data_IF_358199170148
#
_entry.id   IF_358199170148
#
_cell.length_a   1.000
_cell.length_b   1.000
_cell.length_c   1.000
_cell.angle_alpha   90.00
_cell.angle_beta   90.00
_cell.angle_gamma   90.00
#
_symmetry.space_group_name_H-M   'P 1'
#
loop_
_entity.id
_entity.type
_entity.pdbx_description
1 polymer ?
#
# COMPACT_ATOMS: atom_id res chain seq x y z
N UNK A 1 4.43 6.01 19.31
CA UNK A 1 4.05 6.72 17.94
C UNK A 1 5.02 6.04 17.02
N UNK A 2 4.41 5.75 15.85
CA UNK A 2 4.96 4.75 14.67
C UNK A 2 5.93 5.77 13.67
N UNK A 3 7.08 4.95 13.25
CA UNK A 3 7.46 5.37 12.13
C UNK A 3 7.47 4.52 10.86
N UNK A 4 7.47 5.09 10.18
CA UNK A 4 7.21 4.04 8.70
C UNK A 4 8.19 5.05 7.63
N UNK A 5 9.25 3.62 7.03
CA UNK A 5 10.10 3.68 6.54
C UNK A 5 9.50 4.05 5.29
N UNK A 6 8.85 2.80 4.66
CA UNK A 6 8.64 2.81 2.54
C UNK A 6 7.78 2.19 2.51
N UNK A 7 6.87 2.25 1.62
CA UNK A 7 6.29 1.16 1.22
C UNK A 7 6.30 -0.61 1.21
N UNK A 8 6.21 -1.58 1.58
CA UNK A 8 6.63 -2.63 1.81
C UNK A 8 7.26 -3.16 3.04
N UNK A 9 6.81 -2.08 4.30
CA UNK A 9 7.50 -2.19 5.50
C UNK A 9 7.04 -1.72 6.42
N UNK A 10 6.99 -2.50 7.34
CA UNK A 10 6.30 -2.63 8.79
C UNK A 10 6.46 -1.06 9.29
N UNK A 11 5.56 -1.21 10.17
CA UNK A 11 5.37 0.20 11.15
C UNK A 11 6.00 -0.13 12.63
N UNK A 12 7.38 0.72 12.75
CA UNK A 12 7.98 0.69 14.31
C UNK A 12 7.37 1.90 14.81
N UNK A 13 7.17 0.97 15.98
CA UNK A 13 6.83 2.12 17.75
C UNK A 13 7.84 2.80 18.05
N UNK A 14 8.40 3.71 17.72
CA UNK A 14 9.45 4.67 18.43
C UNK A 14 9.42 5.11 19.84
N UNK A 15 8.32 5.53 20.47
CA UNK A 15 7.87 5.97 21.39
C UNK A 15 6.70 4.80 22.28
N UNK A 16 6.92 4.98 23.06
CA UNK A 16 5.86 4.01 23.68
C UNK A 16 4.64 5.06 24.20
N UNK A 17 4.23 6.11 23.93
CA UNK A 17 3.19 7.11 24.47
C UNK A 17 3.80 8.57 23.93
N UNK A 18 2.49 9.54 24.26
CA UNK A 18 3.32 10.84 23.68
C UNK A 18 3.62 11.22 24.82
N UNK A 19 2.84 11.19 26.14
CA UNK A 19 3.65 11.69 27.26
C UNK A 19 5.19 11.58 27.30
N UNK A 20 5.78 10.14 27.08
CA UNK A 20 7.14 9.65 26.75
C UNK A 20 7.77 10.34 25.93
N UNK A 21 7.39 10.30 24.72
CA UNK A 21 8.01 11.57 23.52
C UNK A 21 8.12 12.96 24.59
N UNK A 22 7.31 13.68 25.01
CA UNK A 22 7.43 15.14 25.92
C UNK A 22 8.65 14.92 26.66
N UNK A 23 8.55 14.03 27.49
CA UNK A 23 9.33 13.58 28.64
C UNK A 23 11.09 13.87 27.63
N UNK A 24 10.95 12.49 26.96
CA UNK A 24 12.34 12.92 26.08
C UNK A 24 12.67 14.36 25.79
N UNK A 25 12.29 15.36 24.71
CA UNK A 25 12.29 16.23 24.81
C UNK A 25 12.84 16.98 25.88
N UNK A 26 12.01 17.33 27.00
CA UNK A 26 12.02 17.63 28.23
C UNK A 26 13.72 17.23 28.65
N UNK A 27 14.14 16.56 28.48
CA UNK A 27 15.23 15.70 29.39
C UNK A 27 16.33 16.25 28.13
N UNK A 28 16.25 15.98 26.77
CA UNK A 28 17.39 16.39 25.90
C UNK A 28 17.32 18.19 26.17
N UNK A 29 16.29 18.54 26.37
CA UNK A 29 16.39 20.04 26.70
C UNK A 29 17.57 20.42 28.14
N UNK A 30 16.75 19.76 29.04
CA UNK A 30 17.56 20.11 30.19
C UNK A 30 19.01 19.50 30.24
N UNK A 31 19.49 18.43 29.55
CA UNK A 31 20.65 17.87 29.25
C UNK A 31 21.74 18.99 28.28
N UNK A 32 20.86 19.97 27.75
CA UNK A 32 21.84 21.11 27.01
C UNK A 32 22.47 19.95 25.65
N UNK A 33 21.20 19.04 25.34
CA UNK A 33 21.72 18.70 23.79
C UNK A 33 20.93 19.13 22.99
N UNK A 34 21.46 20.55 22.75
CA UNK A 34 21.44 21.25 21.77
C UNK A 34 22.25 22.22 21.04
N UNK A 35 22.75 22.29 20.14
CA UNK A 35 23.62 23.56 19.75
C UNK A 35 22.93 24.48 18.79
N UNK A 36 23.35 26.16 18.86
CA UNK A 36 22.76 26.69 18.36
C UNK A 36 23.76 27.65 17.37
N UNK A 37 23.47 27.72 16.09
CA UNK A 37 24.40 27.78 14.86
C UNK A 37 24.22 29.21 14.64
N UNK A 38 25.15 29.75 14.38
CA UNK A 38 25.03 31.33 13.81
C UNK A 38 25.63 31.52 12.68
N UNK A 39 25.43 31.59 11.35
CA UNK A 39 25.39 31.40 10.06
C UNK A 39 25.15 32.50 9.58
N UNK A 40 26.30 33.58 8.46
CA UNK A 40 26.37 34.82 8.20
C UNK A 40 24.58 35.26 7.72
N UNK A 41 24.02 34.46 7.02
CA UNK A 41 22.47 34.86 6.75
C UNK A 41 21.17 34.33 7.86
N UNK A 42 21.74 33.55 9.06
CA UNK A 42 20.34 32.92 9.82
C UNK A 42 20.91 31.87 10.92
N UNK A 43 20.22 31.97 12.07
CA UNK A 43 21.01 31.22 13.00
C UNK A 43 19.36 30.29 13.32
N UNK A 44 19.79 28.88 13.58
CA UNK A 44 19.51 28.01 13.64
C UNK A 44 19.80 27.00 14.63
N UNK A 45 18.70 26.36 15.97
CA UNK A 45 19.17 25.30 17.03
C UNK A 45 19.47 23.63 16.40
N UNK A 46 20.44 23.38 16.46
CA UNK A 46 20.18 21.91 16.18
C UNK A 46 20.48 21.22 17.68
N UNK A 47 19.13 19.65 17.42
CA UNK A 47 18.96 19.42 18.81
C UNK A 47 19.27 17.84 18.22
N UNK A 48 19.89 17.40 19.34
CA UNK A 48 20.66 16.00 18.92
C UNK A 48 21.70 16.15 18.15
N UNK A 49 23.30 17.26 18.81
CA UNK A 49 24.05 16.97 17.68
C UNK A 49 24.95 15.70 17.74
N UNK A 50 24.95 14.95 19.18
CA UNK A 50 26.13 13.63 19.49
C UNK A 50 25.17 12.84 18.73
N UNK A 51 24.23 12.85 17.91
CA UNK A 51 23.34 11.36 17.44
C UNK A 51 22.79 10.48 19.14
N UNK A 52 22.28 11.37 20.03
CA UNK A 52 22.18 10.16 21.12
C UNK A 52 20.29 9.98 21.19
N UNK A 53 19.92 10.82 20.49
CA UNK A 53 18.12 10.62 20.52
C UNK A 53 17.80 8.95 20.24
N UNK A 54 17.83 8.42 19.59
CA UNK A 54 18.35 7.14 19.11
C UNK A 54 17.98 6.02 20.31
N UNK A 55 19.29 5.79 20.73
CA UNK A 55 19.65 5.61 22.10
C UNK A 55 18.92 5.80 23.27
N UNK A 56 18.09 7.02 23.67
CA UNK A 56 17.88 7.46 24.62
C UNK A 56 16.36 7.15 24.47
N UNK A 57 15.80 7.00 23.41
CA UNK A 57 14.30 6.09 22.53
C UNK A 57 14.28 4.77 23.55
N UNK A 58 15.46 4.01 22.74
CA UNK A 58 15.89 2.56 22.92
C UNK A 58 15.22 2.08 24.76
N UNK A 59 16.15 3.29 25.23
CA UNK A 59 15.86 2.95 26.42
C UNK A 59 14.71 2.95 27.21
N UNK A 60 14.25 3.89 26.93
CA UNK A 60 12.80 4.35 27.26
C UNK A 60 11.77 3.49 26.90
N UNK A 61 11.74 3.07 25.35
CA UNK A 61 11.18 1.96 24.92
C UNK A 61 11.20 0.78 25.71
N UNK A 62 12.39 0.33 25.90
CA UNK A 62 12.77 -0.97 26.62
C UNK A 62 11.71 -1.00 28.05
N UNK A 63 12.36 0.04 28.69
CA UNK A 63 11.74 0.46 30.57
C UNK A 63 10.38 0.26 30.09
N UNK A 64 9.33 0.91 28.99
CA UNK A 64 8.17 0.77 28.94
C UNK A 64 7.35 -0.47 28.44
N UNK A 65 7.82 -1.69 28.71
CA UNK A 65 7.81 -3.39 28.25
C UNK A 65 7.00 -3.73 29.49
N UNK A 66 5.64 -4.43 29.75
CA UNK A 66 5.10 -4.16 28.14
C UNK A 66 4.38 -2.55 27.67
N UNK A 67 4.08 -2.74 26.09
CA UNK A 67 3.87 -1.64 25.61
C UNK A 67 2.01 -1.90 25.86
N UNK A 68 1.24 -0.58 27.03
CA UNK A 68 -0.35 -1.06 26.13
C UNK A 68 -0.38 0.13 25.04
N UNK A 69 -1.81 -0.61 24.32
CA UNK A 69 -2.19 -2.03 24.45
C UNK A 69 -1.28 -3.02 23.27
N UNK A 70 -0.06 -2.48 23.25
CA UNK A 70 0.45 -3.44 22.10
C UNK A 70 1.29 -5.03 22.40
N UNK A 71 0.84 -5.16 24.08
CA UNK A 71 2.21 -5.83 24.97
C UNK A 71 4.04 -5.93 24.64
N UNK A 72 4.30 -6.59 24.19
CA UNK A 72 5.68 -6.49 23.08
C UNK A 72 5.81 -6.71 22.03
N UNK A 73 4.74 -6.32 21.01
CA UNK A 73 4.90 -5.86 19.84
C UNK A 73 5.31 -4.41 19.62
N UNK A 74 6.45 -4.77 19.23
CA UNK A 74 7.26 -3.13 18.23
C UNK A 74 7.36 -2.97 16.77
N UNK A 75 6.68 -3.95 15.76
CA UNK A 75 6.37 -3.97 14.46
C UNK A 75 5.09 -4.29 14.25
N UNK A 76 4.41 -3.45 13.41
CA UNK A 76 3.02 -3.45 12.96
C UNK A 76 3.63 -3.62 11.61
N UNK A 77 3.00 -4.96 11.09
CA UNK A 77 2.99 -5.38 9.62
C UNK A 77 2.16 -4.45 8.89
N UNK A 78 2.64 -4.16 7.98
CA UNK A 78 2.06 -2.96 6.70
C UNK A 78 0.28 -3.59 6.21
N UNK A 79 0.53 -4.81 6.80
CA UNK A 79 -0.58 -6.14 6.37
C UNK A 79 -1.87 -5.64 7.04
N UNK A 80 -2.95 -4.63 6.88
CA UNK A 80 -4.07 -4.03 7.47
C UNK A 80 -4.70 -5.16 8.02
N UNK A 81 -4.47 -6.84 7.51
CA UNK A 81 -5.42 -7.46 7.87
C UNK A 81 -4.95 -8.20 9.43
N UNK A 82 -3.54 -7.74 9.49
CA UNK A 82 -2.92 -7.87 11.05
C UNK A 82 -2.91 -7.26 11.70
N UNK A 83 -3.65 -5.77 11.58
CA UNK A 83 -3.97 -4.61 12.45
C UNK A 83 -4.86 -4.80 13.24
N UNK A 84 -4.48 -4.37 14.94
CA UNK A 84 -5.86 -4.21 15.71
C UNK A 84 -7.28 -4.06 15.62
N UNK A 85 -8.22 -4.58 16.06
CA UNK A 85 -9.50 -4.58 15.53
C UNK A 85 -10.03 -2.83 15.17
N UNK A 86 -9.66 -2.55 16.52
CA UNK A 86 -9.45 -0.80 16.86
C UNK A 86 -9.07 0.41 16.50
N UNK A 87 -8.22 -0.03 15.38
CA UNK A 87 -7.46 0.73 14.74
C UNK A 87 -8.60 0.60 13.27
N UNK A 88 -8.74 -0.45 12.81
CA UNK A 88 -9.25 -0.97 11.54
C UNK A 88 -10.52 -0.02 11.80
N UNK A 89 -11.30 0.25 12.80
CA UNK A 89 -12.82 0.42 13.33
C UNK A 89 -12.62 2.26 12.99
N UNK A 90 -11.55 2.62 13.67
CA UNK A 90 -10.81 3.88 13.71
C UNK A 90 -10.70 4.64 11.76
N UNK A 91 -10.36 3.49 10.95
CA UNK A 91 -9.96 3.70 9.96
C UNK A 91 -11.54 3.81 8.93
N UNK A 92 -12.71 3.51 9.39
CA UNK A 92 -13.74 3.01 8.92
C UNK A 92 -13.73 1.82 8.13
N UNK A 93 -12.77 1.09 8.38
CA UNK A 93 -13.07 -0.44 8.26
C UNK A 93 -13.71 -0.81 9.20
N UNK A 94 -15.19 -1.70 8.76
CA UNK A 94 -16.01 -2.59 9.23
C UNK A 94 -15.57 -3.81 9.23
N UNK A 95 -15.78 -4.73 10.54
CA UNK A 95 -16.26 -6.32 9.87
C UNK A 95 -16.73 -6.89 8.78
N UNK A 96 -18.19 -6.08 8.09
CA UNK A 96 -18.70 -6.43 7.47
C UNK A 96 -18.04 -5.67 5.64
N UNK A 97 -17.70 -4.59 5.52
CA UNK A 97 -16.54 -4.51 4.51
C UNK A 97 -15.47 -5.28 4.25
N UNK A 98 -14.97 -6.43 4.80
CA UNK A 98 -13.84 -7.20 4.82
C UNK A 98 -14.27 -8.48 4.41
N UNK A 99 -15.24 -8.99 4.63
CA UNK A 99 -16.23 -10.14 4.64
C UNK A 99 -16.77 -10.47 3.29
N UNK A 100 -16.15 -11.21 2.52
CA UNK A 100 -16.30 -12.15 1.25
C UNK A 100 -18.13 -11.95 1.46
N UNK A 101 -18.34 -11.84 0.21
CA UNK A 101 -19.80 -12.16 0.32
C UNK A 101 -20.65 -13.24 -0.69
N UNK A 102 -19.53 -13.63 -1.65
CA UNK A 102 -19.87 -14.77 -2.20
C UNK A 102 -19.53 -14.27 -3.71
N UNK A 103 -18.80 -15.04 -5.07
CA UNK A 103 -18.79 -14.71 -6.19
C UNK A 103 -19.92 -15.28 -6.59
N UNK A 104 -21.25 -13.81 -7.47
CA UNK A 104 -22.26 -13.94 -8.14
C UNK A 104 -22.41 -14.04 -9.49
N UNK A 105 -21.08 -13.79 -10.18
CA UNK A 105 -21.20 -14.17 -11.44
C UNK A 105 -19.51 -14.52 -12.26
N UNK A 106 -19.33 -15.15 -13.31
CA UNK A 106 -18.31 -15.25 -14.10
C UNK A 106 -17.89 -13.77 -15.13
N UNK A 107 -16.36 -13.61 -15.30
CA UNK A 107 -16.02 -12.69 -15.96
C UNK A 107 -16.38 -12.74 -17.66
N UNK A 108 -16.66 -14.09 -17.84
CA UNK A 108 -17.49 -14.14 -19.26
C UNK A 108 -18.37 -13.50 -19.22
N UNK A 109 -19.42 -14.09 -17.96
CA UNK A 109 -20.73 -13.12 -18.76
C UNK A 109 -20.53 -12.02 -18.13
N UNK A 110 -19.37 -11.15 -17.74
CA UNK A 110 -19.58 -9.77 -17.56
C UNK A 110 -19.50 -9.19 -18.82
N UNK A 111 -18.64 -9.65 -19.92
CA UNK A 111 -18.21 -9.16 -20.47
C UNK A 111 -18.78 -9.44 -21.82
N UNK A 112 -19.89 -10.93 -21.84
CA UNK A 112 -20.55 -10.81 -22.86
C UNK A 112 -21.86 -9.89 -22.09
N UNK A 113 -22.19 -9.22 -21.46
CA UNK A 113 -23.41 -8.17 -21.12
C UNK A 113 -22.73 -6.84 -21.71
N UNK A 114 -21.76 -6.48 -21.77
CA UNK A 114 -20.97 -5.44 -21.95
C UNK A 114 -20.39 -5.32 -23.29
N UNK A 115 -20.05 -5.95 -23.96
CA UNK A 115 -20.40 -6.05 -25.47
C UNK A 115 -21.57 -5.79 -25.87
N UNK A 116 -22.54 -6.37 -24.77
CA UNK A 116 -23.95 -5.21 -25.56
C UNK A 116 -24.59 -4.02 -25.53
N UNK A 117 -23.48 -3.45 -24.99
CA UNK A 117 -23.41 -2.11 -25.20
C UNK A 117 -23.94 -1.49 -23.84
N UNK A 118 -23.86 -2.02 -22.60
CA UNK A 118 -24.02 -1.77 -21.09
C UNK A 118 -23.25 -1.96 -20.30
N UNK A 119 -23.23 -1.32 -19.01
CA UNK A 119 -22.26 -1.43 -18.32
C UNK A 119 -22.58 -2.72 -17.81
N UNK A 120 -21.66 -3.88 -17.14
CA UNK A 120 -22.06 -4.78 -16.55
C UNK A 120 -21.19 -4.60 -14.57
N UNK A 121 -22.29 -5.07 -13.58
CA UNK A 121 -21.61 -5.34 -12.23
C UNK A 121 -21.79 -6.81 -11.94
N UNK A 122 -21.40 -6.79 -11.35
CA UNK A 122 -21.31 -8.36 -10.39
C UNK A 122 -19.87 -8.77 -9.37
N UNK A 123 -20.03 -9.39 -8.56
CA UNK A 123 -19.12 -9.71 -7.65
C UNK A 123 -18.18 -11.34 -8.62
N UNK A 124 -16.96 -10.84 -8.14
CA UNK A 124 -15.94 -12.30 -9.02
C UNK A 124 -15.45 -12.55 -7.79
N UNK A 125 -14.38 -13.54 -8.06
CA UNK A 125 -13.71 -14.02 -7.09
C UNK A 125 -12.21 -14.45 -8.62
N UNK A 126 -10.86 -13.77 -8.36
CA UNK A 126 -10.34 -14.11 -8.77
C UNK A 126 -8.46 -13.72 -8.58
N UNK A 127 -7.46 -14.71 -8.52
CA UNK A 127 -6.05 -14.41 -8.52
C UNK A 127 -5.69 -13.04 -9.12
N UNK A 128 -4.91 -12.04 -8.68
CA UNK A 128 -4.14 -11.32 -9.27
C UNK A 128 -2.72 -11.71 -10.16
N UNK A 129 -2.79 -11.59 -11.08
CA UNK A 129 -1.65 -12.06 -11.91
C UNK A 129 -1.03 -11.06 -11.98
N UNK A 130 -1.10 -9.64 -12.24
CA UNK A 130 0.19 -8.70 -12.71
C UNK A 130 -0.26 -7.47 -11.49
N UNK A 131 0.38 -6.16 -11.42
CA UNK A 131 0.00 -5.21 -10.77
C UNK A 131 0.93 -4.23 -10.79
N UNK A 132 0.08 -2.88 -11.00
CA UNK A 132 1.24 -1.88 -11.44
C UNK A 132 0.59 -0.87 -10.41
N UNK A 133 1.06 -0.14 -8.86
CA UNK A 133 0.81 0.97 -8.42
C UNK A 133 1.07 2.22 -8.62
N UNK A 134 0.00 3.50 -8.22
CA UNK A 134 0.23 4.40 -8.21
C UNK A 134 -0.52 5.03 -6.99
N UNK A 135 -0.20 6.60 -6.35
CA UNK A 135 -0.88 6.77 -5.13
C UNK A 135 -2.46 7.25 -5.95
N UNK A 136 -2.82 7.18 -6.74
CA UNK A 136 -4.81 7.12 -7.06
C UNK A 136 -4.96 6.02 -6.98
N UNK A 137 -4.01 4.52 -6.91
CA UNK A 137 -4.44 3.35 -7.08
C UNK A 137 -3.55 2.08 -7.99
N UNK A 138 -4.11 0.91 -8.01
CA UNK A 138 -3.98 -0.10 -8.87
C UNK A 138 -4.52 -0.25 -9.56
N UNK A 139 -3.70 -0.71 -11.50
CA UNK A 139 -4.11 -1.40 -12.22
C UNK A 139 -3.33 -2.68 -12.70
N UNK A 140 -4.45 -3.65 -12.24
CA UNK A 140 -4.47 -4.83 -12.08
C UNK A 140 -4.73 -5.77 -13.27
N UNK A 141 -4.11 -7.28 -13.29
CA UNK A 141 -4.76 -8.12 -14.25
C UNK A 141 -4.94 -9.49 -12.91
N UNK A 142 -6.46 -10.14 -13.59
CA UNK A 142 -7.11 -10.89 -12.40
C UNK A 142 -7.43 -11.83 -13.59
N UNK A 143 -6.90 -13.24 -12.81
CA UNK A 143 -7.19 -14.49 -13.62
C UNK A 143 -8.14 -15.39 -12.73
N UNK A 144 -9.07 -15.97 -13.29
CA UNK A 144 -10.20 -16.63 -12.98
C UNK A 144 -10.36 -17.95 -13.62
N UNK A 145 -9.46 -18.39 -14.23
CA UNK A 145 -9.69 -19.89 -14.59
C UNK A 145 -10.32 -19.72 -16.05
N UNK A 146 -10.95 -18.93 -16.13
CA UNK A 146 -11.79 -19.05 -17.75
C UNK A 146 -11.30 -17.71 -18.59
N UNK A 147 -10.01 -16.32 -18.15
CA UNK A 147 -9.44 -15.70 -18.98
C UNK A 147 -9.03 -14.56 -17.95
N UNK A 148 -8.31 -13.34 -18.61
CA UNK A 148 -7.70 -12.40 -17.53
C UNK A 148 -8.18 -11.62 -18.16
N UNK A 149 -8.61 -10.54 -17.01
CA UNK A 149 -9.59 -8.98 -16.84
C UNK A 149 -8.62 -8.13 -16.22
N UNK A 150 -8.61 -6.89 -17.27
CA UNK A 150 -7.70 -5.87 -17.23
C UNK A 150 -8.73 -4.66 -16.11
N UNK A 151 -8.45 -4.49 -14.93
CA UNK A 151 -9.29 -4.05 -13.61
C UNK A 151 -8.41 -2.86 -13.11
N UNK A 152 -8.79 -1.58 -13.27
CA UNK A 152 -8.66 -0.20 -12.43
C UNK A 152 -9.11 -0.72 -10.80
N UNK A 153 -8.41 -0.21 -9.98
CA UNK A 153 -8.58 -0.73 -8.65
C UNK A 153 -8.27 1.24 -8.28
N UNK A 154 -9.08 1.67 -7.58
CA UNK A 154 -8.70 3.34 -7.26
C UNK A 154 -8.60 3.07 -5.44
N UNK A 155 -7.46 3.88 -5.49
CA UNK A 155 -6.65 4.15 -4.00
C UNK A 155 -7.90 3.34 -2.67
N UNK A 156 -9.26 4.32 -3.22
CA UNK A 156 -10.13 4.31 -2.01
C UNK A 156 -10.95 2.49 -1.91
N UNK A 157 -10.42 1.89 -2.52
CA UNK A 157 -11.13 0.13 -2.44
C UNK A 157 -9.64 -0.58 -2.34
N UNK A 158 -8.68 0.33 -1.94
CA UNK A 158 -7.46 -0.91 -1.91
C UNK A 158 -6.64 -1.08 -0.51
N UNK A 159 -7.69 -0.85 0.13
CA UNK A 159 -7.17 -1.36 1.87
C UNK A 159 -6.28 -2.39 2.39
N UNK A 160 -7.15 -3.88 1.34
CA UNK A 160 -6.56 -4.78 1.66
C UNK A 160 -6.05 -5.74 0.70
N UNK A 161 -5.90 -4.65 -0.20
CA UNK A 161 -5.13 -5.47 -1.61
C UNK A 161 -5.49 -4.32 -2.97
N UNK A 162 -5.11 -4.67 -3.75
CA UNK A 162 -5.04 -6.24 -4.42
C UNK A 162 -3.18 -6.43 -4.29
N UNK A 163 -3.13 -7.56 -4.07
CA UNK A 163 -1.41 -7.92 -4.10
C UNK A 163 -1.48 -9.33 -5.30
N UNK A 164 0.06 -9.27 -5.47
CA UNK A 164 0.58 -10.10 -6.80
C UNK A 164 0.15 -11.31 -6.00
N UNK A 165 -0.34 -12.47 -6.98
CA UNK A 165 -0.73 -14.07 -6.62
C UNK A 165 -1.59 -14.17 -5.41
N UNK A 166 -2.09 -13.31 -5.37
CA UNK A 166 -3.31 -13.52 -3.93
C UNK A 166 -4.32 -13.42 -4.56
N UNK A 167 -5.57 -14.04 -4.31
CA UNK A 167 -6.59 -14.24 -4.35
C UNK A 167 -8.09 -13.16 -3.84
N UNK A 168 -8.59 -12.40 -4.47
CA UNK A 168 -9.73 -11.81 -3.53
C UNK A 168 -10.78 -11.31 -4.28
N UNK A 169 -12.15 -11.48 -3.41
CA UNK A 169 -13.32 -11.45 -4.12
C UNK A 169 -13.30 -9.13 -4.05
N UNK A 170 -13.72 -9.29 -5.59
CA UNK A 170 -13.84 -8.20 -6.52
C UNK A 170 -15.43 -7.57 -6.82
N UNK A 171 -15.82 -7.07 -6.36
CA UNK A 171 -17.06 -6.18 -6.81
C UNK A 171 -16.41 -4.98 -7.87
N UNK A 172 -17.09 -6.02 -9.25
CA UNK A 172 -16.50 -4.88 -10.91
C UNK A 172 -17.18 -4.64 -11.40
N UNK A 173 -16.97 -3.26 -12.04
CA UNK A 173 -18.07 -2.80 -12.79
C UNK A 173 -17.24 -3.00 -14.38
N UNK A 174 -17.66 -3.63 -15.21
CA UNK A 174 -17.30 -3.86 -16.83
C UNK A 174 -17.57 -2.96 -17.41
N UNK A 175 -16.80 -1.84 -18.41
CA UNK A 175 -17.22 -0.38 -19.49
C UNK A 175 -17.83 -1.26 -20.39
N UNK A 176 -18.79 -0.54 -20.82
CA UNK A 176 -19.83 -1.25 -22.63
C UNK A 176 -18.41 -0.95 -23.33
N UNK A 177 -18.35 -2.47 -24.34
CA UNK A 177 -17.71 -2.14 -25.60
C UNK A 177 -16.22 -1.67 -24.96
N UNK A 178 -15.89 -2.59 -24.29
CA UNK A 178 -14.30 -2.56 -23.52
C UNK A 178 -12.80 -2.52 -24.89
N UNK A 179 -12.09 -1.53 -24.48
CA UNK A 179 -10.91 -1.76 -25.47
C UNK A 179 -9.86 -2.68 -25.13
N UNK A 180 -9.29 -2.87 -26.07
CA UNK A 180 -8.43 -3.94 -26.03
C UNK A 180 -7.13 -3.95 -24.94
N UNK A 181 -7.16 -5.09 -24.13
CA UNK A 181 -6.61 -4.76 -23.02
C UNK A 181 -4.67 -4.39 -23.30
N UNK A 182 -4.18 -3.12 -23.14
CA UNK A 182 -3.22 -3.27 -23.38
C UNK A 182 -1.62 -4.31 -22.96
N UNK A 183 -0.86 -4.87 -23.86
CA UNK A 183 0.08 -5.46 -23.32
C UNK A 183 1.39 -4.62 -23.43
N UNK A 184 1.96 -5.79 -22.19
CA UNK A 184 3.12 -4.60 -21.23
C UNK A 184 4.26 -5.38 -20.70
N UNK A 185 4.09 -7.18 -21.52
CA UNK A 185 4.48 -8.04 -21.02
C UNK A 185 6.09 -8.01 -21.57
N UNK A 186 6.46 -7.78 -22.86
CA UNK A 186 7.98 -7.03 -22.87
C UNK A 186 8.31 -6.40 -21.92
N UNK A 187 7.82 -4.84 -21.87
CA UNK A 187 8.30 -4.02 -21.26
C UNK A 187 8.57 -4.42 -19.87
N UNK A 188 7.77 -5.10 -19.00
CA UNK A 188 8.30 -5.81 -17.82
C UNK A 188 9.18 -6.55 -18.08
N UNK A 189 9.33 -7.47 -18.85
CA UNK A 189 10.31 -8.61 -18.93
C UNK A 189 12.30 -7.84 -18.92
N UNK A 190 11.88 -6.97 -19.97
CA UNK A 190 13.15 -5.64 -20.51
C UNK A 190 13.68 -5.04 -18.92
N UNK A 191 12.25 -4.70 -17.94
CA UNK A 191 12.79 -3.91 -17.11
C UNK A 191 13.20 -5.01 -16.07
N UNK A 192 13.06 -6.01 -15.96
CA UNK A 192 13.09 -6.86 -15.12
C UNK A 192 14.91 -7.26 -14.87
N UNK A 193 14.67 -7.79 -16.26
CA UNK A 193 16.39 -8.42 -17.19
C UNK A 193 17.05 -6.96 -17.02
N UNK A 194 16.62 -5.92 -17.24
CA UNK A 194 17.85 -4.97 -16.78
C UNK A 194 17.74 -4.11 -15.44
N UNK A 195 17.27 -4.43 -14.62
CA UNK A 195 17.44 -4.52 -13.03
C UNK A 195 18.67 -5.60 -12.73
N UNK A 196 18.05 -7.10 -13.47
CA UNK A 196 18.86 -8.08 -12.83
C UNK A 196 20.36 -8.06 -13.24
N UNK A 197 20.45 -7.27 -14.52
CA UNK A 197 22.04 -6.83 -14.96
C UNK A 197 22.39 -5.71 -14.44
N UNK A 198 21.87 -5.14 -13.47
CA UNK A 198 22.47 -3.81 -13.00
C UNK A 198 22.30 -2.60 -13.21
N UNK A 199 21.43 -2.80 -14.96
CA UNK A 199 21.10 -1.35 -15.64
C UNK A 199 20.62 -0.48 -15.36
N UNK A 200 20.16 0.14 -14.16
CA UNK A 200 19.43 1.22 -13.42
C UNK A 200 18.58 2.15 -14.55
N UNK A 201 19.70 2.73 -15.15
CA UNK A 201 18.65 3.51 -16.45
C UNK A 201 17.61 3.00 -17.09
N UNK A 202 18.13 1.83 -17.99
CA UNK A 202 17.36 0.75 -18.64
C UNK A 202 16.10 0.85 -18.19
N UNK A 203 16.02 0.16 -16.63
CA UNK A 203 15.47 -0.59 -15.93
C UNK A 203 13.95 0.76 -15.85
N UNK A 204 14.83 1.78 -15.30
CA UNK A 204 13.94 3.34 -15.30
C UNK A 204 13.07 3.26 -16.35
N UNK A 205 13.46 3.38 -17.79
CA UNK A 205 13.36 3.62 -18.71
C UNK A 205 11.95 2.96 -19.40
N UNK A 206 12.27 1.52 -19.35
CA UNK A 206 11.28 0.51 -19.42
C UNK A 206 10.19 0.49 -18.47
N UNK A 207 10.39 1.06 -17.04
CA UNK A 207 9.46 0.80 -16.10
C UNK A 207 8.62 2.35 -16.21
N UNK A 208 9.30 3.43 -16.90
CA UNK A 208 8.19 4.63 -17.01
C UNK A 208 7.28 4.33 -18.61
N UNK A 209 7.74 3.40 -19.41
CA UNK A 209 6.75 2.81 -20.14
C UNK A 209 5.27 2.22 -20.27
N UNK A 210 5.93 1.20 -19.19
CA UNK A 210 5.21 0.59 -18.10
C UNK A 210 3.58 1.36 -17.29
N UNK A 211 4.27 2.63 -17.04
CA UNK A 211 3.18 3.40 -16.28
C UNK A 211 2.44 4.35 -17.13
N UNK A 212 3.66 4.18 -18.50
CA UNK A 212 2.40 5.23 -19.61
C UNK A 212 1.43 4.39 -19.98
N UNK A 213 1.70 3.35 -20.42
CA UNK A 213 0.76 2.15 -20.57
C UNK A 213 -0.32 1.90 -19.62
N UNK A 214 0.41 1.73 -18.24
CA UNK A 214 -0.98 1.55 -17.66
C UNK A 214 -1.58 2.31 -17.40
N UNK A 215 -1.60 3.96 -17.09
CA UNK A 215 -2.17 4.91 -16.30
C UNK A 215 -2.64 5.98 -17.36
N UNK A 216 -1.97 5.81 -18.60
CA UNK A 216 -2.80 6.88 -20.02
C UNK A 216 -3.58 6.22 -20.49
N UNK A 217 -4.34 4.99 -20.10
CA UNK A 217 -4.79 3.84 -21.17
C UNK A 217 -5.89 3.56 -19.61
N UNK A 218 -7.05 3.34 -20.58
CA UNK A 218 -8.95 3.46 -19.41
C UNK A 218 -8.60 1.95 -19.37
N UNK A 219 -8.40 1.14 -18.38
CA UNK A 219 -8.63 0.09 -17.75
C UNK A 219 -10.39 -0.57 -18.54
N UNK A 220 -10.07 -2.19 -18.35
CA UNK A 220 -11.29 -2.64 -18.91
C UNK A 220 -12.64 -2.50 -17.92
N UNK A 221 -12.27 -2.37 -16.83
CA UNK A 221 -13.42 -2.65 -15.92
C UNK A 221 -12.77 -1.97 -14.79
N UNK A 222 -13.50 -1.42 -13.62
CA UNK A 222 -13.65 -1.11 -12.35
C UNK A 222 -13.98 -1.75 -10.95
N UNK A 223 -12.53 -1.54 -9.92
CA UNK A 223 -13.45 -2.17 -9.21
C UNK A 223 -13.83 -1.11 -8.20
N UNK A 224 -14.83 -1.78 -7.52
CA UNK A 224 -16.05 -0.76 -6.54
C UNK A 224 -15.55 -1.79 -5.25
N UNK A 225 -15.19 -2.13 -4.84
CA UNK A 225 -14.82 -2.79 -3.30
C UNK A 225 -13.76 -4.38 -3.93
N UNK A 226 -12.70 -4.51 -2.98
CA UNK A 226 -11.67 -5.29 -2.83
C UNK A 226 -12.09 -6.05 -1.03
N UNK A 227 -11.85 -7.55 -1.43
CA UNK A 227 -12.29 -8.32 -0.41
C UNK A 227 -11.30 -9.50 0.41
N UNK A 228 -10.77 -9.19 1.09
CA UNK A 228 -9.88 -10.67 1.06
C UNK A 228 -10.56 -11.89 1.70
N UNK A 229 -9.93 -13.13 0.67
CA UNK A 229 -10.83 -14.32 0.99
C UNK A 229 -10.34 -15.43 2.16
N UNK A 230 -8.99 -14.91 2.77
CA UNK A 230 -8.67 -15.88 3.96
C UNK A 230 -8.84 -14.73 5.28
#
# INVERSE_FOLDING_TARGET
MFRWAYAGSPYYLDVPTLPALVDLVATMIELGESVQHHLETHSYIEFDPDDRWEDALSVRLTAAQPLHPFGHVRELDEDVLAWPEHWLLADGLTPEKRRPRGATTSISDLLQRATTGAASGGTVRAVVTSLTGSGAGNRVAIDFGTGVLDLWCPAAVCTYGPSIRTEFEFDVIVRPAPELVPDWSSEQREAQSAALAHYTEAAQAAALEIYAKAFLTTAVAEATAIRPIN
#
